data_IF_681967536925
#
_entry.id   IF_681967536925
#
_cell.length_a   1.000
_cell.length_b   1.000
_cell.length_c   1.000
_cell.angle_alpha   90.00
_cell.angle_beta   90.00
_cell.angle_gamma   90.00
#
_symmetry.space_group_name_H-M   'P 1'
#
loop_
_entity.id
_entity.type
_entity.pdbx_description
1 polymer ?
#
# COMPACT_ATOMS: atom_id res chain seq x y z
N UNK A 1 4.69 60.65 -12.19
CA UNK A 1 4.34 59.30 -11.12
C UNK A 1 4.37 58.34 -12.17
N UNK A 2 5.81 57.66 -11.72
CA UNK A 2 5.66 56.53 -12.88
C UNK A 2 4.95 55.01 -11.81
N UNK A 3 3.71 54.39 -12.61
CA UNK A 3 3.12 53.44 -12.16
C UNK A 3 3.63 51.92 -12.13
N UNK A 4 3.66 51.78 -10.81
CA UNK A 4 3.82 50.66 -10.56
C UNK A 4 3.69 49.55 -11.31
N UNK A 5 3.85 48.83 -12.32
CA UNK A 5 3.52 47.52 -13.03
C UNK A 5 3.52 46.08 -12.14
N UNK A 6 2.54 46.09 -11.59
CA UNK A 6 3.14 44.59 -10.70
C UNK A 6 2.67 43.11 -11.43
N UNK A 7 3.80 42.91 -12.01
CA UNK A 7 3.55 41.47 -12.66
C UNK A 7 3.65 40.42 -11.95
N UNK A 8 2.87 39.50 -12.30
CA UNK A 8 1.78 38.73 -12.14
C UNK A 8 2.55 37.50 -12.16
N UNK A 9 3.64 37.22 -11.53
CA UNK A 9 3.87 35.76 -11.61
C UNK A 9 2.83 34.85 -11.31
N UNK A 10 2.50 34.21 -13.07
CA UNK A 10 1.53 32.55 -12.98
C UNK A 10 2.25 32.07 -12.83
N UNK A 11 2.87 30.98 -11.81
CA UNK A 11 3.11 29.57 -11.64
C UNK A 11 2.34 28.44 -12.10
N UNK A 12 2.80 28.36 -12.87
CA UNK A 12 1.68 27.39 -14.10
C UNK A 12 2.73 25.89 -13.27
N UNK A 13 1.61 25.43 -12.08
CA UNK A 13 2.10 24.33 -11.92
C UNK A 13 2.04 22.73 -12.96
N UNK A 14 2.49 22.61 -13.62
CA UNK A 14 3.03 21.34 -14.48
C UNK A 14 3.01 19.84 -13.81
N UNK A 15 1.44 19.43 -13.58
CA UNK A 15 1.77 18.16 -13.17
C UNK A 15 2.31 16.88 -13.90
N UNK A 16 3.39 16.58 -14.15
CA UNK A 16 3.54 15.58 -15.20
C UNK A 16 2.95 14.45 -14.31
N UNK A 17 1.93 14.11 -15.06
CA UNK A 17 1.49 12.67 -15.19
C UNK A 17 2.45 11.60 -15.73
N UNK A 18 2.90 11.04 -15.21
CA UNK A 18 3.91 9.99 -15.40
C UNK A 18 3.21 8.84 -16.25
N UNK A 19 3.07 8.76 -16.62
CA UNK A 19 2.67 7.76 -17.30
C UNK A 19 3.86 6.43 -17.05
N UNK A 20 3.54 5.45 -15.55
CA UNK A 20 4.26 3.93 -14.93
C UNK A 20 4.05 3.28 -16.10
N UNK A 21 5.18 3.32 -16.96
CA UNK A 21 5.03 2.39 -18.38
C UNK A 21 4.97 1.12 -17.40
N UNK A 22 3.44 0.24 -17.75
CA UNK A 22 3.82 -1.39 -17.46
C UNK A 22 4.76 -2.39 -17.91
N UNK A 23 5.93 -2.55 -17.32
CA UNK A 23 6.67 -2.85 -17.85
C UNK A 23 6.77 -4.80 -16.85
N UNK A 24 5.63 -5.27 -17.47
CA UNK A 24 5.66 -6.97 -17.22
C UNK A 24 6.66 -7.50 -18.03
N UNK A 25 7.55 -7.79 -17.82
CA UNK A 25 8.21 -9.70 -18.58
C UNK A 25 7.57 -10.67 -18.00
N UNK A 26 7.82 -11.58 -18.88
CA UNK A 26 7.43 -13.05 -18.47
C UNK A 26 7.95 -13.75 -17.11
N UNK A 27 6.92 -13.68 -16.00
CA UNK A 27 7.72 -13.99 -14.87
C UNK A 27 7.47 -13.05 -13.84
N UNK A 28 7.39 -11.85 -13.87
CA UNK A 28 7.21 -10.80 -13.26
C UNK A 28 5.84 -10.32 -12.55
N UNK A 29 5.44 -10.14 -11.02
CA UNK A 29 4.55 -9.61 -10.49
C UNK A 29 4.07 -8.39 -10.88
N UNK A 30 3.10 -8.36 -11.10
CA UNK A 30 2.15 -7.11 -11.37
C UNK A 30 1.85 -6.35 -9.50
N UNK A 31 2.07 -5.30 -9.38
CA UNK A 31 1.27 -5.04 -8.13
C UNK A 31 0.97 -3.26 -8.52
N UNK A 32 -0.14 -3.48 -8.29
CA UNK A 32 -1.06 -2.18 -8.25
C UNK A 32 -1.48 -1.72 -7.24
N UNK A 33 -1.18 -0.40 -6.71
CA UNK A 33 -1.40 0.67 -5.58
C UNK A 33 -3.11 0.65 -5.59
N UNK A 34 -3.65 0.14 -4.28
CA UNK A 34 -4.49 1.16 -4.27
C UNK A 34 -4.98 1.82 -3.39
N UNK A 35 -4.41 2.19 -2.50
CA UNK A 35 -4.27 2.88 -1.36
C UNK A 35 -2.81 3.52 -0.25
N UNK A 36 -2.67 4.86 -0.64
CA UNK A 36 -1.47 5.28 -0.01
C UNK A 36 -1.74 6.14 1.10
N UNK A 37 -1.43 6.15 2.35
CA UNK A 37 -1.75 6.83 3.80
C UNK A 37 0.05 7.02 4.52
N UNK A 38 0.12 8.27 4.16
CA UNK A 38 1.12 8.93 5.02
C UNK A 38 0.95 8.78 6.28
N UNK A 39 1.99 8.31 6.93
CA UNK A 39 1.93 8.93 8.60
C UNK A 39 2.33 10.45 8.93
N UNK A 40 1.32 10.99 10.27
CA UNK A 40 1.11 12.38 10.13
C UNK A 40 2.67 13.10 10.43
N UNK A 41 4.04 12.40 10.57
CA UNK A 41 4.78 13.10 10.40
C UNK A 41 5.90 12.92 8.93
N UNK A 42 4.99 12.50 8.26
CA UNK A 42 5.73 12.02 6.78
C UNK A 42 6.73 11.32 6.39
N UNK A 43 7.29 10.46 7.69
CA UNK A 43 8.01 9.71 7.51
C UNK A 43 7.99 8.22 6.90
N UNK A 44 6.80 7.58 6.92
CA UNK A 44 6.44 6.45 6.61
C UNK A 44 5.48 6.05 5.65
N UNK A 45 4.84 5.46 4.78
CA UNK A 45 3.98 5.44 4.12
C UNK A 45 3.21 4.26 3.95
N UNK A 46 1.99 3.95 4.69
CA UNK A 46 1.12 2.53 4.82
C UNK A 46 0.50 2.85 2.90
N UNK A 47 0.45 1.30 2.56
CA UNK A 47 0.04 1.22 1.33
C UNK A 47 -0.76 0.11 1.34
N UNK A 48 -1.94 -0.04 0.52
CA UNK A 48 -2.67 -1.41 0.30
C UNK A 48 -2.44 -1.48 -1.35
N UNK A 49 -2.30 -2.62 -1.49
CA UNK A 49 -2.46 -2.99 -2.83
C UNK A 49 -2.97 -4.28 -3.34
N UNK A 50 -2.64 -4.58 -4.89
CA UNK A 50 -3.20 -5.96 -5.45
C UNK A 50 -1.96 -6.24 -6.09
N UNK A 51 -1.78 -7.54 -6.02
CA UNK A 51 -0.61 -8.14 -6.77
C UNK A 51 -0.95 -9.43 -7.44
N UNK A 52 -0.53 -9.79 -8.69
CA UNK A 52 -0.74 -10.53 -9.58
C UNK A 52 0.52 -11.61 -10.56
N UNK A 53 0.26 -12.69 -10.38
CA UNK A 53 1.29 -13.09 -11.17
C UNK A 53 1.52 -14.63 -11.60
N UNK A 54 2.80 -15.30 -11.28
CA UNK A 54 3.05 -16.77 -11.67
C UNK A 54 2.41 -17.06 -13.33
N UNK A 55 2.50 -16.29 -14.02
CA UNK A 55 1.73 -16.56 -15.71
C UNK A 55 0.34 -17.94 -15.53
N UNK A 56 0.79 -19.11 -16.15
CA UNK A 56 -0.26 -20.38 -16.11
C UNK A 56 -0.25 -20.53 -14.73
N UNK A 57 -0.32 -20.61 -14.37
CA UNK A 57 -0.56 -20.98 -12.62
C UNK A 57 -0.75 -19.63 -11.83
N UNK A 58 -1.53 -18.54 -12.35
CA UNK A 58 -1.18 -17.14 -11.80
C UNK A 58 -1.81 -17.54 -10.78
N UNK A 59 -1.36 -16.22 -9.88
CA UNK A 59 -2.10 -16.01 -8.29
C UNK A 59 -2.47 -14.54 -8.23
N UNK A 60 -3.30 -14.11 -7.61
CA UNK A 60 -3.57 -12.62 -7.30
C UNK A 60 -3.80 -12.53 -5.80
N UNK A 61 -3.75 -11.73 -5.15
CA UNK A 61 -3.67 -10.99 -3.68
C UNK A 61 -3.74 -9.77 -3.52
N UNK A 62 -4.54 -9.82 -2.58
CA UNK A 62 -4.37 -8.21 -1.64
C UNK A 62 -3.65 -8.36 0.09
N UNK A 63 -2.78 -7.07 -0.13
CA UNK A 63 -2.26 -6.71 1.24
C UNK A 63 -1.95 -5.33 1.30
N UNK A 64 -1.14 -5.03 2.66
CA UNK A 64 -0.65 -4.29 2.89
C UNK A 64 0.97 -4.17 3.19
N UNK A 65 1.44 -2.79 2.95
CA UNK A 65 2.97 -2.70 3.46
C UNK A 65 3.34 -1.04 4.16
N UNK A 66 3.94 -1.50 5.00
CA UNK A 66 4.35 -0.17 5.62
C UNK A 66 5.90 -0.05 5.29
N UNK A 67 6.57 1.03 4.63
CA UNK A 67 7.65 1.50 4.38
C UNK A 67 7.84 3.14 4.30
N UNK A 68 9.09 3.19 4.49
CA UNK A 68 9.80 4.35 4.79
C UNK A 68 9.43 5.28 3.36
N UNK A 69 9.09 6.63 3.86
CA UNK A 69 8.75 7.54 2.76
C UNK A 69 9.98 8.14 1.90
N UNK A 70 10.04 7.45 0.16
CA UNK A 70 10.82 7.48 -0.54
C UNK A 70 11.29 6.18 -1.34
N UNK A 71 11.12 4.80 -0.55
CA UNK A 71 11.09 3.63 -0.66
C UNK A 71 9.91 3.42 -1.87
N UNK A 72 10.03 2.30 -2.79
CA UNK A 72 9.38 1.45 -3.49
C UNK A 72 8.88 0.66 -2.57
N UNK A 73 7.29 0.38 -2.92
CA UNK A 73 6.51 -1.12 -2.12
C UNK A 73 7.52 -1.80 -2.30
N UNK A 74 7.61 -2.91 -1.74
CA UNK A 74 7.87 -4.54 -1.97
C UNK A 74 6.40 -5.38 -1.56
N UNK A 75 6.41 -5.96 -2.52
CA UNK A 75 5.32 -6.84 -2.38
C UNK A 75 5.71 -8.06 -1.30
N UNK A 76 7.03 -8.58 -0.88
CA UNK A 76 7.55 -9.63 -0.40
C UNK A 76 7.12 -8.66 0.96
N UNK A 77 6.96 -7.45 1.70
CA UNK A 77 7.11 -7.40 2.76
C UNK A 77 5.36 -6.67 3.08
N UNK A 78 4.41 -7.87 3.24
CA UNK A 78 3.20 -7.75 3.46
C UNK A 78 3.55 -7.73 4.94
N UNK A 79 2.30 -6.92 5.19
CA UNK A 79 1.61 -7.17 6.99
C UNK A 79 0.71 -8.47 7.51
N UNK A 80 0.04 -8.44 6.48
CA UNK A 80 -1.17 -9.74 6.21
C UNK A 80 -0.59 -10.98 5.78
N UNK A 81 -1.16 -12.00 6.35
CA UNK A 81 -0.91 -13.74 6.18
C UNK A 81 0.91 -13.40 5.57
N UNK A 82 0.60 -14.65 4.87
CA UNK A 82 1.79 -15.15 3.79
C UNK A 82 2.00 -14.33 2.78
N UNK A 83 3.03 -14.01 2.41
CA UNK A 83 3.70 -13.83 0.77
C UNK A 83 2.47 -14.85 -0.04
N UNK A 84 1.84 -14.10 -0.90
CA UNK A 84 1.30 -14.73 -2.00
C UNK A 84 0.12 -15.81 -1.52
N UNK A 85 -0.72 -14.52 -0.71
CA UNK A 85 -1.56 -15.76 0.30
C UNK A 85 -3.13 -15.31 -0.73
N UNK A 86 -3.52 -16.27 -1.14
CA UNK A 86 -4.84 -16.08 -2.45
C UNK A 86 -5.99 -15.71 -1.75
N UNK A 87 -6.36 -13.93 -1.94
CA UNK A 87 -7.81 -14.07 -1.81
C UNK A 87 -7.87 -14.18 0.12
N UNK A 88 -6.85 -13.89 0.63
CA UNK A 88 -7.22 -13.91 1.96
C UNK A 88 -7.85 -13.04 2.64
N UNK A 89 -7.28 -11.76 2.22
CA UNK A 89 -7.55 -10.75 2.65
C UNK A 89 -8.58 -10.02 1.62
N UNK A 90 -9.21 -8.92 2.36
CA UNK A 90 -10.20 -7.82 1.24
C UNK A 90 -10.37 -6.83 1.78
N UNK A 91 -10.68 -5.88 1.06
CA UNK A 91 -11.38 -4.72 1.52
C UNK A 91 -10.46 -3.94 2.58
N UNK A 92 -9.24 -3.69 2.16
CA UNK A 92 -8.13 -3.22 3.13
C UNK A 92 -8.23 -1.54 3.30
N UNK A 93 -8.53 -1.27 4.36
CA UNK A 93 -8.25 -0.04 5.05
C UNK A 93 -6.92 0.32 5.74
N UNK A 94 -6.65 1.56 5.81
CA UNK A 94 -4.97 1.97 6.33
C UNK A 94 -5.57 3.61 7.43
N UNK A 95 -5.87 3.62 8.33
CA UNK A 95 -5.89 4.76 9.32
C UNK A 95 -4.87 4.33 10.21
N UNK A 96 -3.95 5.97 10.02
CA UNK A 96 -3.08 6.03 10.99
C UNK A 96 -3.86 6.68 12.23
N UNK A 97 -3.51 6.22 13.62
CA UNK A 97 -3.84 6.55 15.07
C UNK A 97 -3.51 7.54 15.11
N UNK A 98 -1.84 7.73 15.35
CA UNK A 98 -0.72 8.43 15.70
C UNK A 98 0.24 8.06 15.22
N UNK A 99 1.44 9.27 15.64
CA UNK A 99 2.60 8.77 14.24
C UNK A 99 2.93 7.76 14.72
N UNK A 100 2.87 6.58 15.66
CA UNK A 100 3.40 5.38 16.32
C UNK A 100 2.48 4.03 16.27
N UNK A 101 1.12 4.19 15.76
CA UNK A 101 0.12 3.38 15.64
C UNK A 101 -0.56 3.39 14.38
N UNK A 102 -0.34 2.24 13.55
CA UNK A 102 -1.35 2.07 12.39
C UNK A 102 -2.52 1.13 12.11
N UNK A 103 -3.48 1.83 12.28
CA UNK A 103 -4.84 0.67 12.33
C UNK A 103 -4.57 0.11 10.68
N UNK A 104 -5.09 -0.96 10.23
CA UNK A 104 -5.61 -1.75 9.24
C UNK A 104 -6.89 -2.58 9.22
N UNK A 105 -7.95 -2.29 8.74
CA UNK A 105 -9.32 -2.76 8.78
C UNK A 105 -9.40 -3.95 7.42
N UNK A 106 -9.53 -5.22 7.65
CA UNK A 106 -9.97 -5.89 6.45
C UNK A 106 -10.85 -6.98 6.76
N UNK A 107 -10.98 -7.44 5.61
CA UNK A 107 -12.06 -8.88 5.51
C UNK A 107 -11.05 -10.09 5.53
N UNK A 108 -10.98 -10.55 6.46
CA UNK A 108 -10.48 -12.35 6.27
C UNK A 108 -11.45 -13.07 5.93
N UNK A 109 -11.14 -14.43 4.99
CA UNK A 109 -11.54 -15.10 4.49
C UNK A 109 -11.75 -16.16 5.34
N UNK A 110 -13.01 -17.26 5.77
CA UNK A 110 -13.02 -18.00 6.81
C UNK A 110 -12.79 -19.39 6.40
N UNK A 111 -11.80 -19.18 5.09
CA UNK A 111 -11.98 -20.65 4.76
C UNK A 111 -11.06 -21.45 5.04
N UNK A 112 -11.09 -22.93 5.08
CA UNK A 112 -9.74 -23.95 5.73
C UNK A 112 -8.67 -23.66 5.32
N UNK A 113 -8.91 -23.67 3.76
CA UNK A 113 -7.89 -23.60 2.96
C UNK A 113 -6.75 -22.07 2.97
N UNK A 114 -7.42 -21.18 3.76
CA UNK A 114 -6.36 -20.32 4.18
C UNK A 114 -6.15 -19.93 5.29
N UNK A 115 -6.71 -21.05 6.30
CA UNK A 115 -6.33 -20.77 7.84
C UNK A 115 -4.61 -20.53 8.11
N UNK A 116 -4.26 -20.88 7.71
CA UNK A 116 -2.63 -21.00 7.96
C UNK A 116 -1.80 -19.92 7.15
N UNK A 117 -2.35 -19.19 6.01
CA UNK A 117 -1.77 -17.92 5.36
C UNK A 117 -2.87 -16.38 6.32
N UNK A 118 -3.68 -16.66 6.71
CA UNK A 118 -4.74 -15.48 7.28
C UNK A 118 -4.11 -15.48 9.25
N UNK A 119 -3.22 -16.74 9.26
CA UNK A 119 -2.94 -16.23 10.87
C UNK A 119 -1.66 -15.37 11.32
N UNK A 120 -1.33 -15.02 10.20
CA UNK A 120 0.50 -14.41 10.54
C UNK A 120 -0.28 -13.03 10.16
N UNK A 121 0.25 -11.74 11.38
CA UNK A 121 0.25 -10.62 11.09
C UNK A 121 1.42 -10.39 11.59
N UNK A 122 1.85 -9.22 11.21
CA UNK A 122 2.76 -8.08 11.60
C UNK A 122 2.24 -7.42 12.93
N UNK A 123 3.00 -7.57 14.31
CA UNK A 123 2.43 -6.70 15.23
C UNK A 123 3.07 -5.32 15.21
N UNK A 124 4.34 -5.25 14.18
CA UNK A 124 5.19 -3.86 14.55
C UNK A 124 5.70 -4.16 13.37
N UNK A 125 6.46 -2.78 13.13
CA UNK A 125 7.25 -2.87 11.35
C UNK A 125 7.51 -1.31 11.91
N UNK A 126 9.02 -1.30 11.26
CA UNK A 126 9.78 0.28 11.69
C UNK A 126 9.59 1.45 12.85
N UNK A 127 9.22 0.17 14.33
CA UNK A 127 9.14 1.08 15.33
C UNK A 127 7.24 1.37 15.64
N UNK A 128 6.27 1.35 14.66
CA UNK A 128 5.49 1.55 14.66
C UNK A 128 4.11 0.05 14.47
N UNK A 129 3.60 0.11 15.58
CA UNK A 129 2.69 -0.56 16.19
C UNK A 129 1.48 -0.51 15.07
N UNK A 130 0.85 -1.56 15.05
CA UNK A 130 -0.17 -2.54 14.07
C UNK A 130 -1.52 -3.03 14.65
N UNK A 131 -2.41 -2.40 14.52
CA UNK A 131 -3.58 -2.61 15.49
C UNK A 131 -4.36 -3.31 14.05
N UNK A 132 -4.95 -4.47 14.37
CA UNK A 132 -6.03 -4.68 13.07
C UNK A 132 -7.30 -4.98 13.64
N UNK A 133 -8.67 -4.85 12.52
CA UNK A 133 -9.91 -4.82 12.84
C UNK A 133 -10.18 -6.26 11.89
N UNK A 134 -10.78 -6.88 12.17
CA UNK A 134 -10.73 -8.05 11.37
C UNK A 134 -12.14 -8.52 10.48
N UNK A 135 -12.95 -8.61 9.91
CA UNK A 135 -14.53 -8.57 9.49
C UNK A 135 -14.60 -9.83 8.96
N UNK A 136 -15.25 -10.80 9.00
CA UNK A 136 -15.77 -12.05 8.12
C UNK A 136 -16.77 -11.63 7.15
#
# INVERSE_FOLDING_TARGET
MPGRRKTLFTLVVLFASGCHGWGGGPGTDTVEILSEKPSPNGRFIATSFYCEGGGAAGYCYWNASLRRAGDEVDQRDGLLGKHKTWKGFSDIKLRWIDGSNLEIACRQAKSEAYRDHVSEKVESRHGIRIHYILTN
#
